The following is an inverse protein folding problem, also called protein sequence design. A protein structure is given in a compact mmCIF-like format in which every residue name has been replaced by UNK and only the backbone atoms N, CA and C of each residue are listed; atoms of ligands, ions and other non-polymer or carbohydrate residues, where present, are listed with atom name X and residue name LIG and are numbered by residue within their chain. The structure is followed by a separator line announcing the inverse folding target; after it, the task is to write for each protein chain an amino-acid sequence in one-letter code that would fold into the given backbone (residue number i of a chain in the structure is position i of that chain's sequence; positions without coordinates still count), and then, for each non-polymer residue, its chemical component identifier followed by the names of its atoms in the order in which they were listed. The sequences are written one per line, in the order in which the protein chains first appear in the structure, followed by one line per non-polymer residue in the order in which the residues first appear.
data_IF_810826712221
#
_entry.id   IF_810826712221
#
_cell.length_a   1.000
_cell.length_b   1.000
_cell.length_c   1.000
_cell.angle_alpha   90.00
_cell.angle_beta   90.00
_cell.angle_gamma   90.00
#
_symmetry.space_group_name_H-M   'P 1'
#
loop_
_entity.id
_entity.type
_entity.pdbx_description
1 polymer ?
#
# COMPACT_ATOMS: atom_id res chain seq x y z
N UNK A 1 51.76 2.37 -43.96
CA UNK A 1 52.24 1.58 -42.92
C UNK A 1 51.20 1.00 -42.38
N UNK A 2 50.61 0.33 -42.87
CA UNK A 2 49.22 -0.71 -42.14
C UNK A 2 49.83 -0.98 -41.19
N UNK A 3 49.38 -0.56 -39.62
CA UNK A 3 49.15 -1.43 -38.73
C UNK A 3 48.54 -2.23 -38.36
N UNK A 4 48.93 -3.47 -38.41
CA UNK A 4 48.41 -4.37 -37.58
C UNK A 4 48.00 -4.48 -36.19
N UNK A 5 46.41 -3.90 -36.04
CA UNK A 5 46.02 -3.35 -34.94
C UNK A 5 45.90 -4.33 -34.46
N UNK A 6 46.27 -5.53 -33.22
CA UNK A 6 46.07 -6.35 -32.51
C UNK A 6 44.60 -6.54 -31.60
N UNK A 7 43.88 -7.26 -31.11
CA UNK A 7 42.83 -7.58 -30.69
C UNK A 7 43.29 -6.84 -29.54
N UNK A 8 44.27 -6.81 -28.95
CA UNK A 8 44.49 -6.18 -27.42
C UNK A 8 44.11 -4.32 -27.77
N UNK A 9 44.94 -3.96 -28.74
CA UNK A 9 44.82 -2.71 -29.02
C UNK A 9 43.77 -1.97 -29.48
N UNK A 10 42.75 -2.80 -30.26
CA UNK A 10 40.93 -2.76 -30.69
C UNK A 10 40.46 -2.99 -29.21
N UNK A 11 40.91 -3.64 -28.39
CA UNK A 11 39.87 -3.73 -27.08
C UNK A 11 40.37 -2.35 -26.10
N UNK A 12 41.38 -1.70 -25.87
CA UNK A 12 41.60 -0.65 -25.55
C UNK A 12 41.60 0.61 -26.23
N UNK A 13 40.81 0.66 -27.26
CA UNK A 13 40.35 1.84 -27.82
C UNK A 13 38.56 1.72 -27.91
N UNK A 14 38.14 0.91 -27.73
CA UNK A 14 36.41 0.37 -27.03
C UNK A 14 36.94 0.88 -26.22
N UNK A 15 37.33 1.04 -24.87
CA UNK A 15 37.27 1.30 -23.53
C UNK A 15 38.01 2.86 -23.25
N UNK A 16 38.67 3.52 -24.61
CA UNK A 16 38.78 4.36 -24.21
C UNK A 16 37.14 5.02 -24.87
N UNK A 17 36.94 4.55 -26.07
CA UNK A 17 35.52 5.10 -26.78
C UNK A 17 34.20 4.90 -25.75
N UNK A 18 34.53 4.12 -24.74
CA UNK A 18 33.44 4.07 -23.62
C UNK A 18 33.91 5.28 -22.34
N UNK A 19 34.74 5.73 -22.51
CA UNK A 19 35.39 6.31 -21.03
C UNK A 19 35.28 8.02 -21.05
N UNK A 20 35.22 8.22 -23.18
CA UNK A 20 34.41 9.42 -23.80
C UNK A 20 33.06 9.38 -23.65
N UNK A 21 32.15 8.39 -23.52
CA UNK A 21 30.75 8.43 -23.71
C UNK A 21 30.25 8.04 -24.94
N UNK A 22 31.11 7.70 -26.30
CA UNK A 22 30.60 7.68 -27.08
C UNK A 22 29.96 6.27 -27.18
N UNK A 23 29.51 5.43 -26.66
CA UNK A 23 28.71 4.19 -26.42
C UNK A 23 27.77 3.65 -27.76
N UNK A 24 27.65 4.52 -28.91
CA UNK A 24 27.36 4.09 -30.77
C UNK A 24 28.78 3.49 -31.17
N UNK A 25 29.97 4.34 -30.90
CA UNK A 25 30.98 3.63 -31.69
C UNK A 25 31.67 3.07 -31.19
N UNK A 26 31.74 2.28 -29.30
CA UNK A 26 32.40 1.53 -28.95
C UNK A 26 31.62 0.30 -29.45
N UNK A 27 30.33 0.52 -29.20
CA UNK A 27 29.41 -0.76 -29.72
C UNK A 27 29.57 -1.11 -31.15
N UNK A 28 29.95 -0.91 -32.37
CA UNK A 28 30.35 -0.99 -33.44
C UNK A 28 31.62 -1.70 -33.74
N UNK A 29 32.75 -0.88 -33.21
CA UNK A 29 34.05 -1.31 -33.14
C UNK A 29 33.87 -2.63 -32.39
N UNK A 30 33.40 -2.97 -31.26
CA UNK A 30 33.08 -4.30 -30.44
C UNK A 30 33.00 -5.54 -30.92
N UNK A 31 31.69 -5.27 -32.14
CA UNK A 31 31.21 -5.93 -32.89
C UNK A 31 31.63 -6.61 -33.82
N UNK A 32 32.81 -5.66 -34.83
CA UNK A 32 33.83 -5.92 -35.64
C UNK A 32 35.10 -6.63 -35.08
N UNK A 33 35.14 -6.51 -34.01
CA UNK A 33 36.60 -7.02 -33.39
C UNK A 33 35.64 -8.41 -33.05
N UNK A 34 34.89 -8.98 -32.36
CA UNK A 34 34.21 -9.94 -32.32
C UNK A 34 33.96 -10.87 -33.47
N UNK A 35 33.80 -10.24 -34.57
CA UNK A 35 33.79 -11.16 -35.71
C UNK A 35 35.19 -11.83 -36.35
N UNK A 36 36.35 -10.97 -36.26
CA UNK A 36 37.80 -11.16 -36.31
C UNK A 36 38.32 -12.15 -34.97
N UNK A 37 38.00 -12.39 -34.05
CA UNK A 37 38.74 -12.52 -33.34
C UNK A 37 38.50 -14.02 -33.39
N UNK A 38 39.63 -14.78 -32.73
CA UNK A 38 39.82 -16.44 -32.85
C UNK A 38 38.91 -16.93 -31.89
N UNK A 39 38.56 -17.76 -31.57
CA UNK A 39 37.80 -19.10 -30.60
C UNK A 39 38.42 -18.67 -29.04
N UNK A 40 40.16 -19.28 -28.87
CA UNK A 40 40.51 -18.91 -27.90
C UNK A 40 40.42 -17.36 -27.35
N UNK A 41 40.93 -16.42 -28.18
CA UNK A 41 40.69 -15.20 -27.63
C UNK A 41 39.03 -14.51 -27.05
N UNK A 42 38.41 -15.00 -27.93
CA UNK A 42 36.87 -15.38 -27.33
C UNK A 42 36.87 -15.54 -25.92
N UNK A 43 37.33 -16.78 -25.74
CA UNK A 43 36.80 -17.43 -24.94
C UNK A 43 37.51 -16.66 -23.78
N UNK A 44 38.85 -16.47 -23.75
CA UNK A 44 39.70 -15.75 -23.15
C UNK A 44 38.97 -14.75 -22.47
N UNK A 45 38.52 -13.40 -23.19
CA UNK A 45 37.71 -12.32 -23.01
C UNK A 45 36.12 -12.22 -22.18
N UNK A 46 35.52 -13.73 -22.71
CA UNK A 46 34.28 -14.03 -21.81
C UNK A 46 34.85 -14.57 -20.30
N UNK A 47 36.00 -15.52 -20.10
CA UNK A 47 36.41 -15.66 -18.77
C UNK A 47 36.31 -14.20 -17.71
N UNK A 48 37.65 -13.43 -18.99
CA UNK A 48 38.14 -12.07 -18.02
C UNK A 48 36.31 -10.99 -17.64
N UNK A 49 35.03 -11.26 -18.38
CA UNK A 49 34.04 -10.79 -17.79
C UNK A 49 32.95 -11.07 -17.03
N UNK A 50 33.05 -12.69 -17.23
CA UNK A 50 32.76 -13.37 -16.08
C UNK A 50 32.91 -13.37 -15.06
N UNK A 51 34.67 -12.80 -14.52
CA UNK A 51 35.76 -12.70 -13.73
C UNK A 51 34.75 -11.06 -12.94
N UNK A 52 34.42 -10.08 -13.76
CA UNK A 52 34.13 -8.86 -13.17
C UNK A 52 32.90 -9.07 -12.78
N UNK A 53 32.06 -9.79 -13.65
CA UNK A 53 30.63 -9.88 -12.67
C UNK A 53 30.28 -10.91 -11.51
N UNK A 54 30.80 -12.00 -11.38
CA UNK A 54 30.91 -12.73 -10.68
C UNK A 54 31.34 -11.98 -9.18
N UNK A 55 32.77 -11.48 -9.07
CA UNK A 55 33.29 -10.91 -7.92
C UNK A 55 33.34 -8.86 -7.75
N UNK A 56 33.41 -8.64 -6.48
CA UNK A 56 33.48 -7.57 -6.34
C UNK A 56 34.68 -6.80 -7.14
N UNK A 57 34.80 -5.82 -7.70
CA UNK A 57 35.87 -4.97 -8.22
C UNK A 57 37.17 -5.69 -7.53
N UNK A 58 37.53 -5.33 -6.54
CA UNK A 58 38.99 -5.20 -5.79
C UNK A 58 39.28 -6.97 -5.50
N UNK A 59 38.32 -7.93 -5.96
CA UNK A 59 38.60 -9.56 -5.72
C UNK A 59 38.48 -9.86 -7.19
N UNK A 60 38.34 -9.06 -8.07
CA UNK A 60 38.18 -9.59 -9.76
C UNK A 60 39.39 -8.87 -10.63
N UNK A 61 39.96 -7.83 -9.52
CA UNK A 61 41.50 -7.20 -10.21
C UNK A 61 42.33 -8.11 -9.56
N UNK A 62 42.29 -8.50 -8.80
CA UNK A 62 43.41 -9.50 -8.38
C UNK A 62 43.51 -11.08 -9.21
N UNK A 63 42.52 -11.63 -9.38
CA UNK A 63 41.91 -12.55 -10.25
C UNK A 63 42.26 -12.71 -11.33
N UNK A 64 42.36 -11.70 -12.16
CA UNK A 64 42.53 -11.06 -13.52
C UNK A 64 44.32 -10.73 -13.51
N UNK A 65 44.70 -10.26 -12.15
CA UNK A 65 46.23 -9.95 -12.33
C UNK A 65 47.15 -11.37 -12.32
N UNK A 66 46.07 -12.42 -11.24
CA UNK A 66 47.10 -13.47 -10.98
C UNK A 66 46.73 -14.55 -12.52
N UNK A 67 45.46 -14.22 -13.08
CA UNK A 67 45.65 -15.20 -14.30
C UNK A 67 46.64 -14.58 -15.62
N UNK A 68 46.79 -13.25 -15.17
CA UNK A 68 48.00 -12.41 -16.38
C UNK A 68 49.61 -13.42 -15.69
N UNK A 69 49.62 -12.95 -14.67
CA UNK A 69 51.01 -13.71 -14.10
C UNK A 69 51.31 -15.53 -14.65
N UNK A 70 50.28 -15.97 -14.84
CA UNK A 70 50.29 -17.85 -15.13
C UNK A 70 49.94 -17.93 -16.12
N UNK A 71 49.61 -17.16 -17.16
CA UNK A 71 49.79 -17.12 -18.84
C UNK A 71 51.12 -17.00 -19.35
N UNK A 72 51.56 -17.95 -19.96
CA UNK A 72 53.03 -18.21 -20.79
C UNK A 72 53.14 -17.38 -22.05
N UNK A 73 51.75 -17.22 -22.52
CA UNK A 73 51.16 -16.46 -24.05
C UNK A 73 51.59 -15.38 -24.06
N UNK A 74 52.16 -14.40 -24.76
CA UNK A 74 52.21 -12.63 -24.93
C UNK A 74 51.28 -12.39 -25.23
N UNK A 75 50.69 -12.62 -26.05
CA UNK A 75 49.05 -12.48 -26.77
C UNK A 75 48.08 -12.34 -25.87
N UNK A 76 47.98 -13.10 -25.23
CA UNK A 76 47.07 -13.56 -23.41
C UNK A 76 47.15 -12.74 -23.00
N UNK A 77 48.27 -12.05 -22.39
CA UNK A 77 48.40 -11.80 -21.30
C UNK A 77 48.26 -10.08 -21.93
N UNK A 78 48.81 -9.80 -22.87
CA UNK A 78 48.30 -7.87 -23.25
C UNK A 78 46.40 -8.60 -23.52
N UNK A 79 45.61 -9.15 -23.98
CA UNK A 79 44.16 -9.21 -23.38
C UNK A 79 43.68 -9.17 -22.20
N UNK A 80 44.60 -10.09 -21.20
CA UNK A 80 43.91 -9.83 -19.97
C UNK A 80 43.97 -8.45 -19.74
N UNK A 81 45.38 -8.18 -19.88
CA UNK A 81 45.57 -6.44 -19.17
C UNK A 81 44.51 -5.34 -19.76
N UNK A 82 44.20 -5.96 -20.82
CA UNK A 82 43.46 -4.82 -21.65
C UNK A 82 42.11 -4.88 -21.06
N UNK A 83 41.26 -5.97 -20.62
CA UNK A 83 39.97 -6.48 -19.93
C UNK A 83 40.28 -5.74 -18.98
N UNK A 84 41.34 -5.68 -17.67
CA UNK A 84 40.92 -5.12 -16.51
C UNK A 84 40.73 -3.82 -16.56
N UNK A 85 40.14 -3.57 -15.73
CA UNK A 85 39.50 -1.90 -15.88
C UNK A 85 40.12 -1.05 -14.73
N UNK A 86 40.56 -0.44 -15.01
CA UNK A 86 41.21 1.02 -13.86
C UNK A 86 40.36 1.48 -12.86
N UNK A 87 39.30 1.26 -13.53
CA UNK A 87 38.27 2.03 -12.12
C UNK A 87 37.39 1.16 -11.96
N UNK A 88 36.35 1.21 -11.06
CA UNK A 88 34.97 0.01 -10.51
C UNK A 88 34.03 0.57 -11.40
N UNK A 89 33.30 -0.07 -12.31
CA UNK A 89 32.65 0.38 -13.06
C UNK A 89 30.76 -0.30 -13.05
N UNK A 90 30.93 -0.69 -11.66
CA UNK A 90 29.82 -1.07 -11.21
C UNK A 90 29.35 -2.93 -12.21
N UNK A 91 30.30 -3.61 -12.14
CA UNK A 91 30.18 -4.69 -13.02
C UNK A 91 29.54 -5.95 -12.72
N UNK A 92 30.08 -5.71 -11.34
CA UNK A 92 29.67 -6.60 -9.98
C UNK A 92 28.17 -6.94 -10.05
N UNK A 93 27.71 -7.82 -10.20
CA UNK A 93 26.27 -8.61 -9.91
C UNK A 93 26.44 -9.71 -9.35
N UNK A 94 26.07 -9.45 -8.16
CA UNK A 94 25.74 -10.52 -7.57
C UNK A 94 25.36 -11.48 -8.18
N UNK A 95 25.54 -12.91 -7.80
CA UNK A 95 24.73 -14.01 -8.32
C UNK A 95 23.00 -13.57 -7.46
N UNK A 96 22.00 -13.19 -8.16
CA UNK A 96 20.63 -13.44 -7.67
C UNK A 96 20.64 -14.85 -6.80
N UNK A 97 20.99 -14.70 -5.73
CA UNK A 97 21.06 -15.28 -4.04
C UNK A 97 19.19 -16.58 -5.26
N UNK A 98 19.50 -17.52 -5.10
CA UNK A 98 17.94 -18.36 -5.71
C UNK A 98 17.44 -18.14 -5.03
N UNK A 99 15.90 -16.91 -5.33
CA UNK A 99 15.20 -16.78 -4.55
C UNK A 99 14.77 -17.52 -3.32
N UNK A 100 14.90 -16.79 -1.64
CA UNK A 100 14.68 -17.82 -0.91
C UNK A 100 13.62 -18.37 -0.99
N UNK A 101 13.51 -19.70 -0.96
CA UNK A 101 11.98 -21.00 -1.49
C UNK A 101 10.87 -19.54 -0.87
N UNK A 102 10.05 -19.04 -1.53
CA UNK A 102 9.33 -18.45 -0.98
C UNK A 102 8.52 -18.93 0.11
N UNK A 103 8.60 -18.69 1.44
CA UNK A 103 7.13 -19.26 2.70
C UNK A 103 6.63 -19.69 2.30
N UNK A 104 6.03 -19.49 1.22
CA UNK A 104 5.02 -20.07 0.40
C UNK A 104 5.39 -20.77 -0.65
N UNK A 105 5.36 -22.56 -0.88
CA UNK A 105 6.03 -23.16 -1.30
C UNK A 105 5.65 -23.14 -2.70
N UNK A 106 6.44 -23.78 -3.78
CA UNK A 106 6.28 -23.68 -5.09
C UNK A 106 5.01 -23.59 -6.25
N UNK A 107 4.29 -23.94 -5.58
CA UNK A 107 2.50 -23.68 -5.76
C UNK A 107 1.41 -22.88 -5.39
N UNK A 108 2.36 -22.22 -3.94
CA UNK A 108 1.28 -21.27 -3.57
C UNK A 108 1.58 -19.86 -4.31
N UNK A 109 2.10 -19.61 -5.21
CA UNK A 109 2.39 -18.13 -6.01
C UNK A 109 0.94 -17.98 -6.84
N UNK A 110 0.04 -17.59 -5.45
CA UNK A 110 -0.98 -16.90 -5.88
C UNK A 110 -1.45 -15.01 -5.56
N UNK A 111 -1.00 -14.62 -7.14
CA UNK A 111 -1.10 -12.96 -6.59
C UNK A 111 -2.40 -13.25 -6.16
N UNK A 112 -2.25 -11.94 -5.47
CA UNK A 112 -3.25 -11.40 -4.53
C UNK A 112 -4.85 -11.15 -5.40
N UNK A 113 -5.68 -12.40 -5.24
CA UNK A 113 -6.84 -12.81 -6.67
C UNK A 113 -6.58 -11.05 -7.93
N UNK A 114 -6.88 -11.59 -8.72
CA UNK A 114 -7.48 -10.81 -9.84
C UNK A 114 -8.99 -10.76 -9.45
N UNK A 115 -8.80 -9.82 -9.22
CA UNK A 115 -10.30 -9.19 -8.87
C UNK A 115 -11.00 -9.72 -10.21
N UNK A 116 -12.16 -10.98 -11.04
CA UNK A 116 -12.44 -11.07 -11.29
C UNK A 116 -13.57 -10.07 -12.13
N UNK A 117 -12.83 -8.79 -12.31
CA UNK A 117 -13.99 -7.71 -13.12
C UNK A 117 -14.84 -8.12 -14.20
N UNK A 118 -16.09 -8.75 -13.14
CA UNK A 118 -17.15 -9.27 -13.89
C UNK A 118 -17.50 -8.30 -14.43
N UNK A 119 -17.30 -8.31 -15.86
CA UNK A 119 -18.14 -7.72 -16.72
C UNK A 119 -19.20 -8.03 -17.04
N UNK A 120 -20.15 -7.33 -16.62
CA UNK A 120 -21.60 -7.95 -16.54
C UNK A 120 -21.76 -7.37 -17.79
N UNK A 121 -22.32 -7.63 -18.82
CA UNK A 121 -22.89 -7.39 -20.31
C UNK A 121 -23.85 -6.70 -20.19
N UNK A 122 -24.39 -7.08 -19.03
CA UNK A 122 -26.57 -6.55 -18.93
C UNK A 122 -26.10 -5.24 -18.51
N UNK A 123 -25.26 -4.49 -17.40
CA UNK A 123 -24.87 -3.40 -17.12
C UNK A 123 -24.72 -2.02 -18.12
N UNK A 124 -26.12 -1.73 -18.73
CA UNK A 124 -26.42 -0.81 -19.62
C UNK A 124 -25.48 0.38 -18.92
N UNK A 125 -24.34 0.94 -19.44
CA UNK A 125 -24.40 2.62 -19.10
C UNK A 125 -25.39 3.26 -19.07
N UNK A 126 -25.53 3.64 -18.20
CA UNK A 126 -26.87 5.12 -17.94
C UNK A 126 -26.58 5.90 -19.44
N UNK A 127 -27.75 5.80 -19.93
CA UNK A 127 -28.03 6.75 -20.96
C UNK A 127 -27.18 8.17 -20.82
N UNK A 128 -26.06 8.47 -21.68
CA UNK A 128 -25.68 9.94 -21.47
C UNK A 128 -26.21 11.02 -21.80
N UNK A 129 -26.20 11.90 -20.48
CA UNK A 129 -27.35 13.20 -21.10
C UNK A 129 -26.54 13.73 -22.17
N UNK A 130 -27.74 14.60 -22.91
CA UNK A 130 -27.07 15.69 -23.70
C UNK A 130 -25.87 16.12 -23.36
N UNK A 131 -25.66 16.80 -21.85
CA UNK A 131 -24.42 17.60 -21.59
C UNK A 131 -23.33 17.07 -21.84
N UNK A 132 -23.64 15.76 -21.31
CA UNK A 132 -22.12 14.95 -21.54
C UNK A 132 -21.83 14.84 -22.74
N UNK A 133 -22.80 14.57 -23.77
CA UNK A 133 -22.64 14.40 -25.17
C UNK A 133 -21.30 15.73 -25.53
N UNK A 134 -22.27 16.55 -25.04
CA UNK A 134 -22.01 18.38 -25.40
C UNK A 134 -20.79 18.50 -24.99
N UNK A 135 -20.14 18.00 -23.44
CA UNK A 135 -18.56 17.95 -22.82
C UNK A 135 -17.70 17.49 -23.98
N UNK A 136 -18.36 15.94 -23.81
CA UNK A 136 -17.12 15.18 -24.76
C UNK A 136 -17.12 15.57 -25.86
N UNK A 137 -17.74 16.25 -26.96
CA UNK A 137 -18.05 16.68 -28.23
C UNK A 137 -16.95 18.11 -28.43
N UNK A 138 -16.85 18.99 -26.93
CA UNK A 138 -16.29 20.06 -27.17
C UNK A 138 -14.73 19.69 -26.60
N UNK A 139 -14.57 18.66 -26.08
CA UNK A 139 -13.34 18.31 -25.67
C UNK A 139 -12.64 17.43 -27.04
N UNK A 140 -13.04 17.01 -27.66
CA UNK A 140 -12.79 16.41 -28.87
C UNK A 140 -12.41 16.98 -29.89
N UNK A 141 -13.57 18.24 -30.23
CA UNK A 141 -12.79 19.60 -30.77
C UNK A 141 -11.46 20.69 -30.28
N UNK A 142 -11.51 20.25 -28.99
CA UNK A 142 -10.13 21.10 -28.37
C UNK A 142 -9.08 20.27 -29.02
N UNK A 143 -9.05 18.99 -28.93
CA UNK A 143 -7.92 18.37 -29.20
C UNK A 143 -7.63 18.25 -31.01
N UNK A 144 -8.90 17.90 -31.56
CA UNK A 144 -8.84 18.02 -33.09
C UNK A 144 -8.24 19.44 -33.65
N UNK A 145 -8.42 20.42 -32.72
CA UNK A 145 -8.03 22.10 -33.26
C UNK A 145 -7.12 22.46 -32.85
N UNK A 146 -6.25 21.53 -31.82
CA UNK A 146 -4.70 21.99 -31.52
C UNK A 146 -4.05 21.54 -32.22
N UNK A 147 -3.67 21.47 -33.62
CA UNK A 147 -3.42 21.32 -35.00
C UNK A 147 -2.25 22.44 -34.86
N UNK A 148 -1.01 22.10 -34.12
CA UNK A 148 0.40 23.01 -34.30
C UNK A 148 1.40 22.75 -33.07
N UNK A 149 1.38 21.96 -32.37
CA UNK A 149 2.37 21.11 -31.60
C UNK A 149 2.67 19.48 -32.54
N UNK A 150 3.54 19.63 -32.80
CA UNK A 150 4.06 17.98 -33.35
C UNK A 150 3.90 17.20 -32.79
N UNK A 151 3.00 16.42 -32.54
CA UNK A 151 2.39 15.07 -31.99
C UNK A 151 4.06 14.24 -32.04
N UNK A 152 4.77 14.49 -31.25
CA UNK A 152 5.95 13.83 -30.95
C UNK A 152 5.05 12.05 -30.41
N UNK A 153 5.61 11.05 -30.70
CA UNK A 153 4.90 9.99 -30.23
C UNK A 153 4.23 9.95 -28.98
N UNK A 154 2.78 10.47 -28.67
CA UNK A 154 1.90 10.66 -28.10
C UNK A 154 2.40 9.73 -27.00
N UNK A 155 2.68 10.38 -25.90
CA UNK A 155 3.09 9.73 -24.51
C UNK A 155 1.47 9.00 -24.24
N UNK A 156 1.27 7.38 -24.34
CA UNK A 156 0.40 6.89 -23.94
C UNK A 156 -0.29 7.41 -22.73
N UNK A 157 -1.58 7.25 -22.53
CA UNK A 157 -1.99 7.93 -21.42
C UNK A 157 -1.79 6.98 -20.10
N UNK A 158 -2.27 7.44 -19.22
CA UNK A 158 -1.85 6.79 -17.63
C UNK A 158 -2.58 5.30 -17.83
N UNK A 159 -3.62 5.41 -18.16
CA UNK A 159 -4.46 3.79 -18.64
C UNK A 159 -3.51 3.01 -19.57
N UNK A 160 -3.22 3.67 -20.26
CA UNK A 160 -3.07 3.25 -21.62
C UNK A 160 -1.16 2.47 -21.12
N UNK A 161 -0.40 3.16 -20.87
CA UNK A 161 0.67 2.92 -19.76
C UNK A 161 0.24 2.12 -18.78
N UNK A 162 -0.38 2.54 -18.08
CA UNK A 162 -1.02 0.83 -16.98
C UNK A 162 -1.12 -0.33 -17.81
N UNK A 163 -1.64 -0.36 -18.91
CA UNK A 163 -2.48 -1.48 -19.91
C UNK A 163 -0.57 -2.07 -20.52
N UNK A 164 -0.07 -1.54 -21.21
CA UNK A 164 1.81 -2.03 -20.60
C UNK A 164 2.29 -2.14 -20.21
N UNK A 165 2.29 -1.42 -18.98
CA UNK A 165 3.64 -1.50 -18.04
C UNK A 165 2.99 -3.21 -16.98
N UNK A 166 1.83 -3.70 -17.49
CA UNK A 166 2.08 -5.33 -17.46
C UNK A 166 3.32 -6.09 -17.84
N UNK A 167 4.61 -5.60 -18.11
CA UNK A 167 5.90 -6.05 -18.66
C UNK A 167 6.73 -5.34 -18.01
N UNK A 168 6.71 -4.97 -16.81
CA UNK A 168 8.30 -5.18 -16.24
C UNK A 168 8.37 -6.54 -15.99
N UNK A 169 9.51 -7.23 -16.64
CA UNK A 169 9.80 -8.50 -17.10
C UNK A 169 9.85 -9.84 -16.10
N UNK A 170 9.53 -9.23 -14.80
CA UNK A 170 8.72 -9.82 -13.68
C UNK A 170 6.93 -10.01 -13.86
N UNK A 171 6.50 -9.97 -14.63
CA UNK A 171 4.60 -9.32 -14.00
C UNK A 171 4.52 -9.02 -13.02
N UNK A 172 5.84 -8.73 -12.80
CA UNK A 172 4.74 -7.95 -10.77
C UNK A 172 4.76 -6.56 -10.85
N UNK A 173 3.41 -6.13 -11.04
CA UNK A 173 3.48 -4.60 -10.39
C UNK A 173 3.47 -4.59 -8.51
N UNK A 174 5.37 -3.51 -9.24
CA UNK A 174 5.94 -3.10 -7.81
C UNK A 174 5.25 -2.38 -6.76
N UNK A 175 4.05 -1.47 -7.71
CA UNK A 175 3.77 -0.47 -6.77
C UNK A 175 2.39 -1.51 -6.06
N UNK A 176 2.03 -2.07 -6.36
CA UNK A 176 0.36 -3.19 -6.10
C UNK A 176 1.20 -3.83 -4.89
N UNK A 177 2.56 -4.59 -5.37
CA UNK A 177 3.52 -5.48 -4.80
C UNK A 177 3.93 -4.68 -3.30
N UNK A 178 4.56 -3.51 -3.06
CA UNK A 178 4.85 -2.34 -2.49
C UNK A 178 4.23 -2.31 -1.27
N UNK A 179 2.71 -2.25 -1.55
CA UNK A 179 1.68 -1.60 -0.60
C UNK A 179 1.29 -2.95 -0.09
N UNK A 180 1.70 -3.09 1.37
CA UNK A 180 1.50 -3.48 2.49
C UNK A 180 0.23 -4.27 2.09
N UNK A 181 0.07 -5.31 3.05
CA UNK A 181 -1.93 -6.15 2.70
C UNK A 181 -2.64 -5.19 3.84
N UNK A 182 -2.82 -4.43 3.69
CA UNK A 182 -3.58 -3.32 4.97
C UNK A 182 -5.04 -3.78 5.08
N UNK A 183 -5.58 -4.98 3.82
CA UNK A 183 -6.93 -5.59 4.37
C UNK A 183 -6.91 -6.21 5.06
N UNK A 184 -6.47 -6.75 6.41
CA UNK A 184 -7.12 -7.00 7.78
C UNK A 184 -7.92 -6.25 8.00
N UNK A 185 -8.85 -6.70 9.82
CA UNK A 185 -9.94 -6.35 9.60
C UNK A 185 -9.59 -4.70 10.38
N UNK A 186 -10.73 -4.46 10.52
CA UNK A 186 -9.77 -3.24 11.17
C UNK A 186 -9.80 -2.74 12.69
N UNK A 187 -9.64 -2.04 12.94
CA UNK A 187 -9.49 -2.05 14.86
C UNK A 187 -11.70 -2.14 15.39
N UNK A 188 -11.24 -3.12 16.13
CA UNK A 188 -12.87 -2.77 16.68
C UNK A 188 -13.16 -1.77 17.46
N UNK A 189 -12.29 -1.21 18.05
CA UNK A 189 -12.59 0.33 19.01
C UNK A 189 -12.56 1.80 17.73
N UNK A 190 -11.78 1.63 17.03
CA UNK A 190 -11.51 3.09 15.92
C UNK A 190 -12.04 2.77 14.87
N UNK A 191 -12.17 1.68 14.08
CA UNK A 191 -12.50 0.99 12.75
C UNK A 191 -11.33 1.59 11.38
N UNK A 192 -10.58 1.90 12.05
CA UNK A 192 -9.69 2.17 11.41
C UNK A 192 -8.55 0.76 10.80
N UNK A 193 -7.63 1.08 9.71
CA UNK A 193 -6.89 -0.17 9.10
C UNK A 193 -5.85 -0.41 10.19
N UNK A 194 -5.61 -1.74 10.54
CA UNK A 194 -4.36 -2.12 11.23
C UNK A 194 -3.37 -2.62 10.10
N UNK A 195 -1.96 -2.14 11.00
CA UNK A 195 -0.77 -2.56 10.27
C UNK A 195 -0.62 -4.26 10.51
N UNK A 196 0.60 -4.34 9.44
CA UNK A 196 0.59 -5.78 9.85
C UNK A 196 1.32 -6.73 11.50
N UNK A 197 1.76 -5.58 11.86
CA UNK A 197 2.23 -5.89 13.17
C UNK A 197 0.97 -5.60 14.55
N UNK A 198 -0.04 -5.36 14.58
CA UNK A 198 -1.12 -5.22 15.15
C UNK A 198 -1.67 -6.43 14.99
N UNK A 199 -1.60 -7.62 13.86
CA UNK A 199 -2.37 -8.63 13.88
C UNK A 199 -1.46 -9.52 14.14
N UNK A 200 -0.09 -9.30 14.39
CA UNK A 200 1.00 -10.57 15.01
C UNK A 200 1.73 -10.33 16.08
N UNK A 201 0.43 -9.48 17.22
CA UNK A 201 0.60 -9.63 18.71
C UNK A 201 1.41 -11.13 19.06
N UNK A 202 2.14 -10.77 20.46
CA UNK A 202 2.24 -11.98 21.16
C UNK A 202 1.45 -13.02 21.42
N UNK A 203 0.29 -12.52 21.73
CA UNK A 203 -0.90 -13.01 22.00
C UNK A 203 -1.23 -13.92 21.39
N UNK A 204 -1.11 -13.36 20.12
CA UNK A 204 -1.59 -14.50 18.57
C UNK A 204 -0.57 -15.14 18.65
N UNK A 205 0.82 -15.03 18.57
CA UNK A 205 1.77 -15.78 18.51
C UNK A 205 2.02 -17.55 19.23
N UNK A 206 1.59 -17.00 20.59
CA UNK A 206 0.81 -18.08 22.09
C UNK A 206 -0.31 -18.63 21.35
N UNK A 207 -1.10 -18.33 20.25
CA UNK A 207 -2.26 -19.12 20.11
C UNK A 207 -3.64 -18.38 21.04
N UNK A 208 -3.64 -17.67 21.32
CA UNK A 208 -4.72 -16.96 22.45
C UNK A 208 -5.49 -15.89 21.75
N UNK A 209 -5.51 -15.97 20.26
CA UNK A 209 -6.27 -15.07 19.29
C UNK A 209 -5.72 -13.61 19.26
N UNK A 210 -6.66 -12.73 18.36
CA UNK A 210 -5.92 -12.09 18.22
C UNK A 210 -7.07 -10.40 18.96
N UNK A 211 -6.76 -9.48 19.31
CA UNK A 211 -7.97 -8.44 20.25
C UNK A 211 -8.51 -7.84 19.60
N UNK A 212 -8.31 -7.47 18.37
CA UNK A 212 -8.97 -6.68 16.90
C UNK A 212 -8.20 -5.47 17.52
N UNK A 213 -7.12 -4.92 18.15
CA UNK A 213 -6.86 -3.30 18.21
C UNK A 213 -5.56 -2.94 17.45
N UNK A 214 -5.56 -1.49 16.81
CA UNK A 214 -4.35 -0.84 16.53
C UNK A 214 -3.57 -0.77 17.62
N UNK A 215 -2.04 0.19 17.10
CA UNK A 215 -1.06 0.42 17.91
C UNK A 215 -1.86 1.43 19.55
N UNK A 216 -2.28 2.52 18.75
CA UNK A 216 -2.74 3.46 19.02
C UNK A 216 -4.17 3.40 20.30
N UNK A 217 -4.93 2.31 19.98
CA UNK A 217 -5.78 1.92 20.68
C UNK A 217 -5.61 0.89 21.97
N UNK A 218 -4.44 0.51 21.93
CA UNK A 218 -3.90 -0.20 22.09
C UNK A 218 -2.93 -0.08 23.69
N UNK A 219 -2.49 1.11 23.07
CA UNK A 219 -1.72 1.93 23.79
C UNK A 219 -2.41 3.09 24.93
N UNK A 220 -3.42 3.17 24.29
CA UNK A 220 -4.50 4.06 25.48
C UNK A 220 -5.59 3.36 26.28
N UNK A 221 -5.49 2.24 25.89
CA UNK A 221 -6.00 0.91 26.91
C UNK A 221 -7.91 1.05 26.84
N UNK A 222 -7.86 0.96 25.56
CA UNK A 222 -9.16 0.66 24.81
C UNK A 222 -9.66 -0.96 25.32
N UNK A 223 -10.87 -1.03 25.49
CA UNK A 223 -10.87 -2.52 25.36
C UNK A 223 -11.24 -3.53 23.18
N UNK A 224 -10.50 -4.21 23.40
CA UNK A 224 -10.39 -5.32 22.71
C UNK A 224 -11.39 -6.68 22.94
N UNK A 225 -10.87 -7.73 21.63
CA UNK A 225 -11.90 -8.58 22.23
C UNK A 225 -10.94 -9.82 22.86
N UNK A 226 -11.81 -10.26 23.95
CA UNK A 226 -11.13 -11.37 24.98
C UNK A 226 -10.40 -12.57 24.78
N UNK A 227 -9.89 -12.62 25.74
CA UNK A 227 -8.64 -14.02 26.01
C UNK A 227 -9.53 -15.12 25.40
N UNK A 228 -8.71 -15.94 24.01
CA UNK A 228 -9.38 -17.11 23.87
C UNK A 228 -7.83 -18.32 23.95
N UNK A 229 -8.93 -19.52 24.16
CA UNK A 229 -7.99 -20.30 24.38
C UNK A 229 -6.87 -21.18 23.51
N UNK A 230 -5.67 -21.38 23.98
CA UNK A 230 -4.99 -21.91 22.93
C UNK A 230 -5.59 -22.85 22.28
N UNK A 231 -5.62 -23.11 20.97
CA UNK A 231 -6.12 -23.96 20.48
C UNK A 231 -7.39 -23.60 19.67
N UNK A 232 -8.29 -22.37 19.59
CA UNK A 232 -9.30 -21.95 19.26
C UNK A 232 -9.05 -22.21 17.50
N UNK A 233 -10.43 -22.86 17.17
CA UNK A 233 -10.33 -22.75 16.28
C UNK A 233 -10.85 -21.61 15.34
N UNK A 234 -10.44 -21.04 14.12
CA UNK A 234 -10.69 -20.53 13.59
C UNK A 234 -12.38 -19.82 13.86
N UNK A 235 -13.07 -20.24 13.33
CA UNK A 235 -14.70 -20.10 13.38
C UNK A 235 -14.92 -19.44 14.83
N UNK A 236 -14.34 -19.69 16.05
CA UNK A 236 -13.94 -19.50 17.33
C UNK A 236 -13.53 -18.00 17.32
N UNK A 237 -12.49 -17.44 16.60
CA UNK A 237 -12.06 -16.53 16.51
C UNK A 237 -12.90 -14.94 15.79
N UNK A 238 -13.90 -15.52 15.09
CA UNK A 238 -14.58 -14.92 14.36
C UNK A 238 -16.30 -14.38 14.95
N UNK A 239 -16.28 -15.75 15.69
CA UNK A 239 -17.47 -15.91 16.66
C UNK A 239 -17.10 -14.54 17.71
N UNK A 240 -16.79 -14.82 18.57
CA UNK A 240 -15.67 -13.65 19.62
C UNK A 240 -15.31 -12.53 19.24
N UNK A 241 -15.29 -12.20 17.98
CA UNK A 241 -15.09 -10.79 17.60
C UNK A 241 -16.34 -10.65 16.90
N UNK A 242 -17.45 -10.97 16.51
CA UNK A 242 -18.64 -10.54 16.07
C UNK A 242 -19.49 -10.54 17.22
N UNK A 243 -19.29 -10.93 18.70
CA UNK A 243 -19.76 -10.67 19.70
C UNK A 243 -19.24 -9.70 20.27
N UNK A 244 -18.18 -9.56 20.55
CA UNK A 244 -17.05 -8.07 20.82
C UNK A 244 -18.25 -7.01 20.14
N UNK A 245 -18.09 -6.95 18.66
CA UNK A 245 -18.88 -5.62 17.91
C UNK A 245 -20.45 -5.75 18.41
N UNK A 246 -20.98 -6.55 18.61
CA UNK A 246 -22.71 -6.40 18.80
C UNK A 246 -22.77 -5.89 20.30
N UNK A 247 -21.88 -6.65 21.11
CA UNK A 247 -21.94 -6.06 22.74
C UNK A 247 -21.59 -4.63 22.81
N UNK A 248 -20.58 -3.99 21.45
CA UNK A 248 -20.07 -2.44 22.07
C UNK A 248 -20.33 -1.59 20.87
N UNK A 249 -21.07 -2.18 20.14
CA UNK A 249 -21.82 -1.16 18.98
C UNK A 249 -22.71 -0.86 18.77
N UNK A 250 -23.86 -1.85 19.76
CA UNK A 250 -25.47 -2.09 19.52
C UNK A 250 -25.66 -1.82 17.93
N UNK A 251 -26.63 -0.69 17.78
CA UNK A 251 -28.18 -0.83 16.74
C UNK A 251 -26.65 -0.38 16.12
N UNK A 252 -25.69 -0.39 15.89
CA UNK A 252 -25.18 0.59 14.23
C UNK A 252 -24.34 -1.77 13.68
N UNK A 253 -24.13 -2.62 15.22
CA UNK A 253 -23.43 -3.77 15.01
C UNK A 253 -23.61 -4.74 13.54
N UNK A 254 -25.19 -4.84 13.15
CA UNK A 254 -25.62 -5.01 11.97
C UNK A 254 -25.44 -4.76 10.37
N UNK A 255 -25.05 -3.47 10.84
CA UNK A 255 -24.15 -2.35 9.49
C UNK A 255 -22.28 -2.91 9.45
N UNK A 256 -22.01 -3.03 10.47
CA UNK A 256 -20.76 -3.24 11.18
C UNK A 256 -19.96 -4.69 10.30
N UNK A 257 -21.02 -5.63 10.92
CA UNK A 257 -20.77 -6.88 10.91
C UNK A 257 -21.07 -7.47 9.51
N UNK A 258 -21.77 -6.56 8.37
CA UNK A 258 -22.42 -6.59 6.73
C UNK A 258 -20.92 -6.53 6.22
N UNK A 259 -20.31 -5.11 6.59
CA UNK A 259 -19.18 -4.80 6.12
C UNK A 259 -17.90 -5.92 6.15
N UNK A 260 -17.84 -6.35 7.85
CA UNK A 260 -16.77 -7.10 7.62
C UNK A 260 -17.14 -8.33 6.76
N UNK A 261 -18.21 -8.98 7.08
CA UNK A 261 -18.50 -10.25 6.13
C UNK A 261 -17.80 -10.00 4.80
N UNK A 262 -18.10 -8.60 3.73
CA UNK A 262 -17.51 -8.39 2.68
C UNK A 262 -16.03 -8.59 2.44
N UNK A 263 -15.20 -7.96 4.17
CA UNK A 263 -13.61 -8.20 3.74
C UNK A 263 -12.80 -9.72 4.03
N UNK A 264 -13.92 -10.20 4.09
CA UNK A 264 -13.71 -12.04 3.87
C UNK A 264 -13.42 -12.09 3.06
N UNK A 265 -12.79 -12.96 2.55
CA UNK A 265 -12.01 -14.03 1.00
C UNK A 265 -12.43 -15.08 1.12
N UNK A 266 -12.53 -16.02 1.97
CA UNK A 266 -13.16 -16.79 2.27
C UNK A 266 -14.79 -17.02 2.43
N UNK A 267 -15.35 -18.61 1.80
CA UNK A 267 -16.71 -18.17 2.20
C UNK A 267 -16.71 -19.53 2.73
N UNK A 268 -16.56 -20.07 3.78
CA UNK A 268 -16.33 -20.34 5.27
C UNK A 268 -16.37 -19.55 6.00
N UNK A 269 -15.47 -19.25 6.12
CA UNK A 269 -15.75 -17.75 7.40
C UNK A 269 -17.08 -16.63 6.98
N UNK A 270 -17.30 -16.41 5.38
CA UNK A 270 -18.22 -15.77 5.40
C UNK A 270 -19.61 -16.34 6.49
N UNK A 271 -20.04 -17.70 5.73
CA UNK A 271 -20.64 -18.80 6.22
C UNK A 271 -20.72 -18.77 7.94
N UNK A 272 -19.68 -18.55 9.01
CA UNK A 272 -19.51 -18.37 10.35
C UNK A 272 -20.03 -16.74 10.14
N UNK A 273 -19.87 -15.72 9.85
CA UNK A 273 -20.39 -14.83 10.37
C UNK A 273 -21.60 -14.31 10.26
N UNK A 274 -22.42 -14.86 8.71
CA UNK A 274 -23.62 -15.52 8.02
C UNK A 274 -24.61 -16.11 9.40
N UNK A 275 -24.22 -17.51 9.75
CA UNK A 275 -24.51 -17.96 10.53
C UNK A 275 -25.05 -17.77 11.68
N UNK A 276 -23.62 -17.04 12.76
CA UNK A 276 -23.34 -16.06 14.13
C UNK A 276 -24.67 -14.93 14.19
N UNK A 277 -24.76 -14.10 12.83
CA UNK A 277 -25.27 -13.35 12.92
C UNK A 277 -26.95 -13.74 12.77
N UNK A 278 -27.02 -14.89 12.19
CA UNK A 278 -28.86 -15.64 11.91
C UNK A 278 -29.23 -15.97 13.52
N UNK A 279 -28.09 -16.75 14.30
CA UNK A 279 -28.36 -17.04 15.37
C UNK A 279 -28.36 -16.19 16.42
N UNK A 280 -27.95 -14.74 16.59
CA UNK A 280 -28.00 -14.05 17.37
C UNK A 280 -28.62 -12.34 17.08
N UNK A 281 -29.86 -12.26 17.65
CA UNK A 281 -30.81 -11.15 17.65
C UNK A 281 -30.11 -9.90 17.84
N UNK A 282 -29.34 -9.61 16.92
CA UNK A 282 -29.07 -7.79 16.82
C UNK A 282 -30.00 -6.87 16.88
N UNK A 283 -29.88 -5.52 17.78
CA UNK A 283 -30.75 -4.78 18.05
C UNK A 283 -30.72 -4.09 16.50
N UNK A 284 -32.44 -4.19 16.56
CA UNK A 284 -32.67 -3.57 14.59
C UNK A 284 -32.62 -1.84 15.07
N UNK A 285 -32.01 -1.06 13.91
CA UNK A 285 -31.75 0.47 13.66
C UNK A 285 -33.73 1.16 14.02
N UNK A 286 -34.01 1.32 15.44
CA UNK A 286 -35.17 1.66 15.31
C UNK A 286 -35.57 2.53 14.14
N UNK A 287 -36.76 1.98 13.36
CA UNK A 287 -37.04 2.83 12.26
C UNK A 287 -37.86 4.53 13.55
N UNK A 288 -37.15 5.70 12.16
CA UNK A 288 -37.22 6.72 13.14
C UNK A 288 -38.40 6.64 13.76
N UNK A 289 -39.63 7.27 14.58
CA UNK A 289 -40.61 6.85 15.01
C UNK A 289 -40.91 8.57 14.11
N UNK A 290 -41.76 8.59 13.32
CA UNK A 290 -42.47 9.87 12.96
C UNK A 290 -42.97 10.66 13.87
N UNK A 291 -42.78 11.47 14.20
CA UNK A 291 -43.04 12.41 15.35
C UNK A 291 -44.73 12.66 14.80
N UNK A 292 -45.43 12.72 16.02
CA UNK A 292 -46.96 12.62 15.47
C UNK A 292 -47.01 14.22 15.30
N UNK A 293 -47.58 14.31 14.01
CA UNK A 293 -47.90 15.91 13.68
C UNK A 293 -48.76 16.52 14.56
N UNK A 294 -47.55 17.67 14.54
CA UNK A 294 -48.24 18.45 15.38
C UNK A 294 -49.33 19.40 14.81
N UNK A 295 -50.58 19.01 15.38
CA UNK A 295 -51.48 19.83 15.31
C UNK A 295 -51.13 21.29 14.48
N UNK A 296 -51.47 21.77 13.58
CA UNK A 296 -51.52 22.92 12.63
C UNK A 296 -52.20 24.10 13.36
N UNK A 297 -51.56 25.13 13.37
CA UNK A 297 -52.47 26.29 13.99
C UNK A 297 -51.79 27.48 12.76
N UNK A 298 -52.97 28.21 12.28
CA UNK A 298 -53.29 28.65 10.81
C UNK A 298 -52.67 29.67 10.37
N UNK A 299 -52.43 29.97 9.38
CA UNK A 299 -51.97 31.18 8.75
C UNK A 299 -52.37 32.61 8.97
N UNK A 300 -50.71 33.47 9.40
CA UNK A 300 -51.33 34.86 9.10
C UNK A 300 -50.10 35.21 7.56
N UNK A 301 -50.28 36.01 7.02
CA UNK A 301 -50.20 36.31 5.71
C UNK A 301 -48.46 37.27 5.31
N UNK A 302 -48.38 37.52 4.14
CA UNK A 302 -47.00 37.95 4.01
C UNK A 302 -46.34 38.95 3.74
N UNK A 303 -45.42 39.75 4.84
CA UNK A 303 -44.28 40.33 3.63
C UNK A 303 -42.92 40.29 3.55
N UNK A 304 -42.01 40.54 2.59
CA UNK A 304 -41.26 40.72 2.15
C UNK A 304 -40.00 39.81 2.41
N UNK A 305 -39.35 39.68 1.25
CA UNK A 305 -38.05 38.84 0.70
C UNK A 305 -37.06 40.59 1.04
N UNK A 306 -35.77 40.25 1.76
CA UNK A 306 -34.43 40.47 0.88
C UNK A 306 -33.80 39.69 0.99
N UNK A 307 -33.43 39.47 -0.51
CA UNK A 307 -32.14 39.25 -0.90
C UNK A 307 -31.17 38.32 -0.13
N UNK A 308 -30.96 37.63 -1.01
CA UNK A 308 -29.49 36.42 -0.53
C UNK A 308 -28.34 37.37 -1.12
N UNK A 309 -27.75 37.30 0.49
CA UNK A 309 -26.42 37.49 0.14
C UNK A 309 -25.39 36.68 0.29
N UNK A 310 -23.83 36.31 -0.62
CA UNK A 310 -23.37 35.08 -0.49
C UNK A 310 -22.94 35.01 1.28
N UNK A 311 -23.27 33.40 1.27
CA UNK A 311 -22.20 33.07 3.02
C UNK A 311 -20.63 33.03 2.38
N UNK A 312 -20.43 34.49 3.22
CA UNK A 312 -18.94 34.41 3.28
C UNK A 312 -18.20 33.40 4.44
N UNK A 313 -17.56 33.08 3.77
CA UNK A 313 -16.93 31.71 4.89
C UNK A 313 -16.25 32.84 5.91
N UNK A 314 -16.68 32.57 7.08
CA UNK A 314 -15.80 32.60 8.08
C UNK A 314 -15.07 31.92 8.74
N UNK A 315 -13.74 32.08 8.12
CA UNK A 315 -12.70 31.60 8.64
C UNK A 315 -12.59 31.83 10.12
N UNK A 316 -12.62 31.05 10.57
CA UNK A 316 -12.70 30.83 12.38
C UNK A 316 -13.21 29.19 12.69
N UNK A 317 -12.32 28.18 12.28
CA UNK A 317 -12.44 26.66 12.77
C UNK A 317 -12.47 25.76 13.81
N UNK A 318 -12.11 26.95 14.84
CA UNK A 318 -12.28 26.42 16.28
C UNK A 318 -13.23 26.43 16.80
N UNK A 319 -14.06 25.38 17.47
CA UNK A 319 -14.89 24.75 18.22
C UNK A 319 -14.96 26.43 19.59
N UNK A 320 -16.02 26.61 19.09
CA UNK A 320 -16.64 27.36 20.68
C UNK A 320 -16.45 27.11 21.83
N UNK A 321 -16.82 25.92 22.14
CA UNK A 321 -16.30 25.04 23.44
C UNK A 321 -15.28 24.74 24.21
N UNK A 322 -14.46 23.86 23.02
CA UNK A 322 -12.94 23.21 23.39
C UNK A 322 -11.91 24.07 22.74
N UNK A 323 -11.59 24.71 22.20
CA UNK A 323 -10.98 25.63 21.17
C UNK A 323 -10.16 24.88 19.94
N UNK A 324 -10.84 23.80 19.61
CA UNK A 324 -10.25 22.73 18.76
C UNK A 324 -10.56 22.86 17.25
N UNK A 325 -9.56 23.37 15.93
CA UNK A 325 -9.73 23.23 14.97
C UNK A 325 -10.25 22.29 14.41
N UNK A 326 -11.83 21.64 13.97
CA UNK A 326 -12.04 20.82 13.67
C UNK A 326 -13.80 21.58 12.41
N UNK A 327 -14.23 20.35 11.52
CA UNK A 327 -15.08 20.72 11.14
C UNK A 327 -16.53 21.16 11.89
N UNK A 328 -17.18 22.26 12.26
CA UNK A 328 -17.95 23.13 12.72
C UNK A 328 -19.35 22.77 12.31
N UNK A 329 -20.43 22.71 13.32
CA UNK A 329 -21.66 23.10 12.56
C UNK A 329 -22.55 23.95 13.87
N UNK A 330 -22.90 25.13 13.77
CA UNK A 330 -22.98 25.99 15.01
C UNK A 330 -22.46 26.47 15.45
N UNK A 331 -20.80 26.71 15.42
CA UNK A 331 -20.23 27.01 16.59
C UNK A 331 -19.30 25.79 17.10
N UNK A 332 -19.77 24.65 16.88
CA UNK A 332 -19.12 23.45 17.58
C UNK A 332 -19.02 22.56 17.03
N UNK A 333 -18.46 21.16 17.75
CA UNK A 333 -17.46 20.34 16.68
C UNK A 333 -18.22 18.89 16.94
N UNK A 334 -18.53 18.05 16.55
CA UNK A 334 -18.65 16.61 16.72
C UNK A 334 -19.44 16.38 18.13
N UNK A 335 -17.91 16.11 18.60
CA UNK A 335 -18.07 15.80 20.09
C UNK A 335 -18.56 16.67 20.94
N UNK A 336 -18.45 18.30 21.41
CA UNK A 336 -18.75 19.01 22.30
C UNK A 336 -20.53 18.86 22.10
N UNK A 337 -20.77 18.74 20.56
CA UNK A 337 -22.63 18.99 20.17
C UNK A 337 -23.00 17.31 20.64
N UNK A 338 -22.28 16.62 21.31
CA UNK A 338 -22.69 15.15 21.42
C UNK A 338 -23.33 15.46 23.10
N UNK A 339 -22.05 16.25 23.72
CA UNK A 339 -22.50 16.34 25.14
C UNK A 339 -23.57 17.35 25.41
N UNK A 340 -23.97 18.24 24.65
CA UNK A 340 -25.07 19.39 24.80
C UNK A 340 -26.13 18.70 24.72
N UNK A 341 -26.16 17.43 23.88
CA UNK A 341 -27.77 16.58 23.51
C UNK A 341 -27.75 15.35 24.41
N UNK A 342 -26.52 15.74 25.77
CA UNK A 342 -27.15 15.04 26.63
C UNK A 342 -28.20 14.82 28.00
N UNK A 343 -29.50 14.76 28.26
CA UNK A 343 -29.75 15.26 29.23
C UNK A 343 -29.40 14.58 30.43
N UNK A 344 -29.26 16.29 31.01
CA UNK A 344 -28.62 16.10 32.44
C UNK A 344 -29.67 15.33 33.58
N UNK A 345 -29.12 14.33 33.95
CA UNK A 345 -30.19 13.26 35.19
C UNK A 345 -29.43 13.73 35.88
N UNK A 346 -29.94 14.65 36.79
CA UNK A 346 -29.33 14.51 38.28
C UNK A 346 -29.29 13.65 39.54
N UNK A 347 -28.13 13.16 39.83
CA UNK A 347 -27.96 12.68 41.00
C UNK A 347 -27.15 13.16 42.10
N UNK A 348 -27.79 13.87 43.06
CA UNK A 348 -27.52 13.40 44.44
C UNK A 348 -26.49 12.95 45.11
N UNK A 349 -25.64 13.84 45.39
CA UNK A 349 -24.72 13.21 46.27
C UNK A 349 -25.02 13.14 48.03
N UNK A 350 -24.44 12.32 48.55
CA UNK A 350 -24.66 12.45 49.79
C UNK A 350 -23.79 11.31 50.42
N UNK A 351 -23.14 11.11 51.49
CA UNK A 351 -21.99 10.36 52.22
C UNK A 351 -20.72 10.39 51.39
N UNK A 352 -19.72 11.32 52.32
CA UNK A 352 -18.41 10.98 52.57
C UNK A 352 -18.68 11.11 54.37
N UNK A 353 -17.48 9.82 54.49
CA UNK A 353 -17.24 9.56 55.84
C UNK A 353 -15.75 9.67 55.56
N UNK A 354 -15.40 10.60 56.63
CA UNK A 354 -14.35 10.86 56.80
C UNK A 354 -13.21 10.10 57.83
N UNK A 355 -12.25 9.21 57.11
CA UNK A 355 -11.23 8.41 58.11
C UNK A 355 -10.58 9.60 59.15
N UNK A 356 -10.30 9.06 59.93
CA UNK A 356 -8.82 9.92 60.86
C UNK A 356 -8.20 8.45 61.20
N UNK A 357 -7.06 8.69 61.03
CA UNK A 357 -6.20 7.28 61.13
C UNK A 357 -5.59 7.80 62.17
N UNK A 358 -5.08 6.63 63.24
CA UNK A 358 -3.99 6.85 64.06
C UNK A 358 -3.21 5.38 64.31
N UNK A 359 -1.91 5.58 64.47
CA UNK A 359 -0.94 4.27 64.30
C UNK A 359 -0.67 4.21 66.07
N UNK A 360 -0.69 2.82 65.64
CA UNK A 360 -0.21 2.23 67.42
C UNK A 360 0.99 1.72 67.19
N UNK A 361 2.48 1.72 68.51
CA UNK A 361 3.62 1.43 67.86
C UNK A 361 3.93 0.13 67.90
N UNK A 362 5.56 -0.18 67.99
CA UNK A 362 5.72 -1.60 67.66
C UNK A 362 6.58 -2.08 69.20
N UNK A 363 6.63 -3.11 69.80
CA UNK A 363 7.18 -3.52 70.25
C UNK A 363 6.60 -4.56 71.61
N UNK A 364 6.90 -5.69 72.28
CA UNK A 364 7.68 -6.74 72.11
C UNK A 364 7.11 -8.01 72.40
#
# INVERSE_FOLDING_TARGET
MSQTTTISDALFQVAILVKEGDNRRAKREMRELLNVADGASLALIGRCASTLEQYPHRIAVEKLRNAWRRTTDETHRALIAACAPEQDNGQYRPQAEPAAPSRYGRDNYRAPRNSRRSYDPTRRKAQRTQRQARQEAAAARYFTERAGVAEGQQTKDRDERAQDAHVYASGLDYDKAGVPDVRGLPCVACWLERAAADVATDRVRAGHGDDGLCGDCRESGRPGITELPAGHTRAQAIEARCAFIAERVGTSARGILRREWKRYADPRERATVAAWVQAHSLPEPGTPRAQPDAEATPATQPEERPTVAPVTSIVGGTCEQCGGIRQLRRGLCLDCRQLDNTPVLSAVSSAATDEEAEPAPIAA
#
